data_IF_164723964304
#
_entry.id   IF_164723964304
#
_cell.length_a   1.000
_cell.length_b   1.000
_cell.length_c   1.000
_cell.angle_alpha   90.00
_cell.angle_beta   90.00
_cell.angle_gamma   90.00
#
_symmetry.space_group_name_H-M   'P 1'
#
loop_
_entity.id
_entity.type
_entity.pdbx_description
1 polymer ?
#
# COMPACT_ATOMS: atom_id res chain seq x y z
N UNK A 1 -9.21 -16.89 -15.07
CA UNK A 1 -10.44 -17.06 -14.15
C UNK A 1 -11.54 -16.41 -14.46
N UNK A 2 -12.13 -15.24 -14.79
CA UNK A 2 -12.82 -14.62 -14.60
C UNK A 2 -13.28 -14.34 -16.28
N UNK A 3 -13.01 -14.58 -17.21
CA UNK A 3 -13.21 -15.17 -18.71
C UNK A 3 -14.11 -16.49 -18.91
N UNK A 4 -13.72 -17.23 -17.80
CA UNK A 4 -14.35 -18.61 -17.84
C UNK A 4 -15.67 -18.49 -16.57
N UNK A 5 -15.58 -17.24 -15.90
CA UNK A 5 -16.73 -17.41 -15.09
C UNK A 5 -16.24 -18.63 -13.69
N UNK A 6 -15.11 -18.73 -13.31
CA UNK A 6 -14.50 -19.73 -12.66
C UNK A 6 -14.61 -18.73 -11.24
N UNK A 7 -14.75 -19.10 -10.36
CA UNK A 7 -14.36 -18.76 -8.72
C UNK A 7 -13.26 -18.44 -8.46
N UNK A 8 -12.33 -17.34 -8.30
CA UNK A 8 -10.95 -17.17 -7.89
C UNK A 8 -10.91 -17.07 -6.37
N UNK A 9 -11.16 -17.98 -5.42
CA UNK A 9 -11.09 -17.66 -3.84
C UNK A 9 -10.11 -17.85 -3.19
N UNK A 10 -9.91 -16.64 -2.23
CA UNK A 10 -8.68 -16.91 -1.89
C UNK A 10 -7.33 -16.67 -2.15
N UNK A 11 -7.35 -15.54 -2.72
CA UNK A 11 -5.98 -14.67 -2.71
C UNK A 11 -5.29 -14.08 -2.03
N UNK A 12 -3.89 -14.44 -1.80
CA UNK A 12 -3.25 -14.47 -0.64
C UNK A 12 -2.51 -12.95 -1.15
N UNK A 13 -2.45 -11.94 -1.66
CA UNK A 13 -1.72 -11.05 -2.23
C UNK A 13 -2.75 -9.78 -2.37
N UNK A 14 -2.90 -8.71 -1.53
CA UNK A 14 -3.34 -7.75 -0.91
C UNK A 14 -3.23 -6.56 -2.00
N UNK A 15 -2.66 -6.59 -3.46
CA UNK A 15 -2.45 -5.96 -3.78
C UNK A 15 -3.76 -5.07 -4.86
N UNK A 16 -4.01 -4.02 -4.28
CA UNK A 16 -5.72 -3.27 -4.82
C UNK A 16 -6.00 -3.39 -6.39
N UNK A 17 -5.24 -3.78 -7.12
CA UNK A 17 -5.83 -4.05 -8.04
C UNK A 17 -6.49 -5.66 -8.34
N UNK A 18 -6.70 -6.22 -7.41
CA UNK A 18 -7.71 -7.29 -7.21
C UNK A 18 -8.80 -7.33 -6.38
N UNK A 19 -8.89 -5.58 -5.85
CA UNK A 19 -9.74 -5.41 -4.77
C UNK A 19 -11.45 -3.91 -6.34
N UNK A 20 -11.50 -5.19 -6.93
CA UNK A 20 -11.77 -4.77 -8.28
C UNK A 20 -12.61 -5.55 -8.64
N UNK A 21 -14.33 -5.09 -8.05
CA UNK A 21 -15.35 -6.44 -8.57
C UNK A 21 -16.00 -5.69 -9.62
N UNK A 22 -15.54 -4.65 -10.28
CA UNK A 22 -16.48 -4.19 -11.73
C UNK A 22 -15.95 -4.84 -12.88
N UNK A 23 -14.40 -5.27 -12.40
CA UNK A 23 -13.46 -5.67 -14.08
C UNK A 23 -13.15 -7.01 -13.53
N UNK A 24 -13.09 -7.34 -12.11
CA UNK A 24 -12.85 -8.89 -11.90
C UNK A 24 -14.08 -9.11 -11.00
N UNK A 25 -15.38 -9.49 -11.40
CA UNK A 25 -16.48 -10.00 -10.04
C UNK A 25 -16.01 -11.55 -9.87
N UNK A 26 -15.29 -12.58 -10.46
CA UNK A 26 -14.75 -13.59 -9.78
C UNK A 26 -13.39 -13.88 -8.79
N UNK A 27 -13.00 -12.99 -8.84
CA UNK A 27 -11.83 -12.89 -8.19
C UNK A 27 -12.09 -12.18 -6.43
N UNK A 28 -11.49 -12.86 -5.43
CA UNK A 28 -11.86 -12.01 -4.06
C UNK A 28 -10.11 -12.80 -3.52
N UNK A 29 -9.55 -11.84 -2.88
CA UNK A 29 -8.99 -11.58 -1.99
C UNK A 29 -9.18 -12.18 -0.30
N UNK A 30 -8.01 -13.25 0.00
CA UNK A 30 -8.93 -13.67 1.89
C UNK A 30 -8.00 -12.39 2.68
N UNK A 31 -7.09 -12.40 2.19
CA UNK A 31 -5.93 -11.13 3.04
C UNK A 31 -6.33 -9.45 3.13
N UNK A 32 -6.66 -8.55 3.99
CA UNK A 32 -6.91 -7.10 3.49
C UNK A 32 -6.17 -6.21 2.85
N UNK A 33 -6.67 -5.38 1.65
CA UNK A 33 -5.62 -5.08 1.08
C UNK A 33 -4.53 -3.89 1.62
N UNK A 34 -3.01 -3.90 1.00
CA UNK A 34 -1.99 -3.33 0.95
C UNK A 34 -2.53 -1.82 1.51
N UNK A 35 -3.37 -1.04 1.05
CA UNK A 35 -3.99 0.00 1.26
C UNK A 35 -4.89 0.33 2.39
N UNK A 36 -6.04 -1.01 2.57
CA UNK A 36 -6.53 -1.08 3.44
C UNK A 36 -5.37 -1.13 5.25
N UNK A 37 -4.60 -1.97 5.12
CA UNK A 37 -3.30 -1.83 6.35
C UNK A 37 -2.77 -0.85 6.65
N UNK A 38 -2.47 0.13 5.51
CA UNK A 38 -1.43 1.49 5.31
C UNK A 38 -2.78 2.72 6.25
N UNK A 39 -3.70 2.20 5.76
CA UNK A 39 -4.65 3.04 6.11
C UNK A 39 -5.02 3.15 7.49
N UNK A 40 -5.33 1.78 7.77
CA UNK A 40 -5.09 1.84 9.49
C UNK A 40 -3.75 2.29 10.43
N UNK A 41 -2.45 2.10 9.71
CA UNK A 41 -1.20 2.71 10.63
C UNK A 41 -1.75 4.14 10.56
N UNK A 42 -2.10 4.92 9.17
CA UNK A 42 -1.94 6.10 9.38
C UNK A 42 -3.39 6.93 10.70
N UNK A 43 -4.07 6.32 10.08
CA UNK A 43 -5.16 6.52 11.35
C UNK A 43 -4.77 6.45 12.70
N UNK A 44 -4.12 5.44 13.33
CA UNK A 44 -3.27 5.35 14.12
C UNK A 44 -2.30 6.05 14.47
N UNK A 45 -1.52 6.58 13.53
CA UNK A 45 -0.52 7.31 14.07
C UNK A 45 -1.11 9.53 13.95
N UNK A 46 -2.15 9.50 13.75
CA UNK A 46 -3.30 10.61 13.40
C UNK A 46 -4.01 10.85 14.87
N UNK A 47 -4.62 9.82 15.30
CA UNK A 47 -5.25 9.71 16.50
C UNK A 47 -3.78 9.74 17.94
N UNK A 48 -3.24 9.26 17.85
CA UNK A 48 -2.00 8.86 18.81
C UNK A 48 -0.86 9.67 18.66
N UNK A 49 -0.49 10.33 18.00
CA UNK A 49 0.85 10.79 17.22
C UNK A 49 0.91 12.37 16.60
N UNK A 50 -0.13 13.30 17.00
CA UNK A 50 -0.53 14.34 16.35
C UNK A 50 0.80 15.60 16.03
N UNK A 51 2.06 15.09 16.58
CA UNK A 51 2.90 16.00 16.57
C UNK A 51 4.32 15.09 16.22
N UNK A 52 4.10 13.85 15.79
CA UNK A 52 5.13 12.94 14.71
C UNK A 52 5.74 13.42 13.39
N UNK A 53 6.98 12.93 13.16
CA UNK A 53 7.74 13.36 11.92
C UNK A 53 7.75 11.92 11.34
N UNK A 54 7.02 11.68 9.72
CA UNK A 54 7.10 11.06 9.15
C UNK A 54 8.03 10.46 8.19
N UNK A 55 9.25 9.30 8.20
CA UNK A 55 10.07 9.32 7.02
C UNK A 55 9.10 7.95 6.57
N UNK A 56 9.03 8.02 5.48
CA UNK A 56 8.67 6.77 4.33
C UNK A 56 10.03 6.19 3.58
N UNK A 57 9.98 4.85 3.66
CA UNK A 57 10.71 3.76 2.73
C UNK A 57 9.68 2.74 1.80
N UNK A 58 9.67 3.06 0.50
CA UNK A 58 8.79 2.34 -0.09
C UNK A 58 9.41 1.68 -1.14
N UNK A 59 8.89 0.49 -1.54
CA UNK A 59 9.36 -0.36 -3.04
C UNK A 59 8.96 0.72 -4.39
N UNK A 60 10.51 0.70 -4.86
CA UNK A 60 10.11 1.49 -6.21
C UNK A 60 9.47 0.84 -7.51
N UNK A 61 8.08 0.48 -6.59
CA UNK A 61 7.14 -0.14 -8.43
C UNK A 61 5.79 -0.37 -7.35
N UNK A 62 4.92 -0.86 -8.04
CA UNK A 62 3.30 -0.63 -8.19
C UNK A 62 2.61 -0.66 -6.36
N UNK A 63 3.75 -1.74 -5.79
CA UNK A 63 3.46 -2.04 -5.01
C UNK A 63 3.78 -1.41 -3.58
N UNK A 64 4.98 -0.83 -3.19
CA UNK A 64 5.08 0.26 -2.53
C UNK A 64 4.57 1.71 -3.25
N UNK A 65 3.99 1.90 -4.47
CA UNK A 65 3.34 3.27 -4.63
C UNK A 65 2.20 3.36 -4.12
N UNK A 66 1.70 2.20 -4.54
CA UNK A 66 -0.17 1.86 -3.87
C UNK A 66 0.06 1.50 -1.94
N UNK A 67 1.16 1.68 -1.42
CA UNK A 67 0.99 1.25 -0.06
C UNK A 67 1.82 2.96 0.40
N UNK A 68 2.12 3.48 -0.72
CA UNK A 68 2.73 4.58 -0.12
C UNK A 68 1.65 6.38 -0.04
N UNK A 69 0.50 5.72 -1.20
CA UNK A 69 -0.34 6.79 -1.57
C UNK A 69 -1.93 6.64 -0.53
N UNK A 70 -1.86 5.34 -0.56
CA UNK A 70 -2.97 4.73 0.53
C UNK A 70 -2.59 5.63 1.99
N UNK A 71 -1.21 5.39 2.50
CA UNK A 71 -1.04 6.11 3.71
C UNK A 71 -1.42 7.82 3.59
N UNK A 72 -0.68 8.56 2.79
CA UNK A 72 -1.03 9.83 2.46
C UNK A 72 -2.15 10.10 2.41
N UNK A 73 -3.55 9.57 1.80
CA UNK A 73 -4.27 10.19 1.83
C UNK A 73 -5.18 9.83 3.07
N UNK A 74 -5.12 8.40 3.65
CA UNK A 74 -5.93 8.67 5.12
C UNK A 74 -4.86 9.62 5.90
N UNK A 75 -3.70 10.16 6.14
CA UNK A 75 -3.43 10.56 7.37
C UNK A 75 -4.21 12.25 6.74
N UNK A 76 -3.90 12.34 5.75
CA UNK A 76 -4.73 13.42 5.24
C UNK A 76 -3.65 14.85 5.74
N UNK A 77 -2.86 15.13 6.32
CA UNK A 77 -1.72 15.77 6.76
C UNK A 77 -0.17 15.06 5.95
N UNK A 78 -0.31 16.11 5.02
CA UNK A 78 1.09 15.48 4.07
C UNK A 78 2.06 16.12 5.06
N UNK A 79 2.57 17.72 5.70
CA UNK A 79 3.12 18.12 6.83
C UNK A 79 3.74 17.54 7.78
N UNK A 80 3.16 16.28 8.35
CA UNK A 80 3.72 15.56 8.83
C UNK A 80 5.21 14.57 8.28
N UNK A 81 4.84 14.46 6.93
CA UNK A 81 6.20 13.39 5.81
C UNK A 81 6.81 14.13 6.09
N UNK A 82 8.40 14.16 6.33
CA UNK A 82 9.72 14.78 6.56
C UNK A 82 10.43 14.28 5.10
N UNK A 83 9.93 13.39 4.87
CA UNK A 83 10.93 12.20 3.71
C UNK A 83 10.19 10.81 3.40
N UNK A 84 10.25 11.19 1.98
CA UNK A 84 9.82 9.79 1.14
C UNK A 84 10.68 9.47 0.56
N UNK A 85 11.17 8.29 0.42
CA UNK A 85 12.33 7.68 -0.60
C UNK A 85 11.99 6.16 -0.98
N UNK A 86 12.40 5.69 -2.67
CA UNK A 86 11.72 4.70 -2.74
C UNK A 86 13.26 3.75 -2.79
N UNK A 87 13.23 2.37 -2.76
CA UNK A 87 14.57 2.07 -2.98
C UNK A 87 14.00 0.49 -4.13
N UNK A 88 15.25 0.14 -4.49
CA UNK A 88 15.27 -0.78 -5.55
C UNK A 88 15.75 -2.56 -5.27
N UNK A 89 14.19 -3.32 -5.39
CA UNK A 89 14.25 -4.66 -4.93
C UNK A 89 15.89 -5.67 -5.51
N UNK A 90 16.28 -5.10 -6.61
CA UNK A 90 17.77 -5.62 -7.27
C UNK A 90 18.91 -4.99 -6.74
N UNK A 91 18.60 -3.96 -5.91
CA UNK A 91 19.50 -3.11 -5.52
C UNK A 91 20.49 -4.25 -3.98
N UNK A 92 22.24 -3.89 -4.05
CA UNK A 92 22.25 -4.87 -2.96
C UNK A 92 22.30 -4.01 -1.72
N UNK A 93 22.22 -2.43 -1.73
CA UNK A 93 22.72 -1.89 -0.55
C UNK A 93 21.00 -0.71 -0.47
N UNK A 94 20.96 -0.12 0.50
CA UNK A 94 20.40 1.03 0.47
C UNK A 94 20.99 2.56 0.39
N UNK A 95 22.21 2.24 0.67
CA UNK A 95 23.27 4.14 0.20
C UNK A 95 23.11 4.52 -1.06
N UNK A 96 22.74 3.73 -1.83
CA UNK A 96 22.66 4.36 -3.59
C UNK A 96 21.62 5.78 -4.11
N UNK A 97 21.58 6.64 -2.73
CA UNK A 97 19.95 7.09 -2.80
C UNK A 97 20.05 8.33 -1.75
N UNK A 98 21.22 8.66 -0.92
CA UNK A 98 21.46 9.78 -0.14
C UNK A 98 22.10 11.03 -1.27
#
# INVERSE_FOLDING_TARGET
MNQRKVPHLFLTTGASKWDDPENFPWTMSYIPSYAAERRIYAKYIKENMPDAKIGILYQNDDFGRDYMDAFIDQLGDESMVVSAVSYDTSAATLDSRM
#
